data_IF_005773689501
#
_entry.id   IF_005773689501
#
_cell.length_a   1.000
_cell.length_b   1.000
_cell.length_c   1.000
_cell.angle_alpha   90.00
_cell.angle_beta   90.00
_cell.angle_gamma   90.00
#
_symmetry.space_group_name_H-M   'P 1'
#
loop_
_entity.id
_entity.type
_entity.pdbx_description
1 polymer ?
#
# COMPACT_ATOMS: atom_id res chain seq x y z
N UNK A 1 -50.92 -48.52 -2.10
CA UNK A 1 -51.86 -47.17 -2.58
C UNK A 1 -50.52 -46.52 -3.38
N UNK A 2 -50.39 -47.08 -4.58
CA UNK A 2 -51.05 -46.31 -5.85
C UNK A 2 -51.31 -44.73 -5.78
N UNK A 3 -50.58 -44.26 -7.46
CA UNK A 3 -49.97 -43.29 -7.83
C UNK A 3 -51.61 -42.59 -8.39
N UNK A 4 -51.79 -41.44 -9.25
CA UNK A 4 -52.38 -40.59 -9.87
C UNK A 4 -53.11 -39.51 -9.17
N UNK A 5 -52.87 -38.41 -9.17
CA UNK A 5 -52.78 -36.81 -10.29
C UNK A 5 -54.31 -36.49 -10.59
N UNK A 6 -54.54 -35.21 -10.49
CA UNK A 6 -55.10 -34.17 -11.53
C UNK A 6 -54.90 -32.75 -11.34
N UNK A 7 -54.37 -32.13 -12.29
CA UNK A 7 -54.49 -30.54 -12.31
C UNK A 7 -55.72 -30.52 -12.85
N UNK A 8 -56.06 -28.90 -12.95
CA UNK A 8 -55.36 -27.84 -13.92
C UNK A 8 -55.75 -26.21 -13.40
N UNK A 9 -54.65 -25.30 -13.91
CA UNK A 9 -54.98 -23.88 -14.34
C UNK A 9 -53.83 -22.95 -13.61
N UNK A 10 -53.04 -22.63 -14.65
CA UNK A 10 -53.65 -22.08 -16.06
C UNK A 10 -53.44 -20.27 -15.57
N UNK A 11 -52.51 -19.62 -16.14
CA UNK A 11 -52.59 -18.44 -16.36
C UNK A 11 -50.86 -17.95 -16.56
N UNK A 12 -51.05 -17.06 -18.14
CA UNK A 12 -49.88 -17.22 -18.51
C UNK A 12 -49.20 -15.41 -18.74
N UNK A 13 -48.21 -14.97 -18.04
CA UNK A 13 -47.18 -14.07 -18.65
C UNK A 13 -46.94 -12.48 -18.38
N UNK A 14 -46.50 -11.43 -18.40
CA UNK A 14 -44.73 -11.93 -18.61
C UNK A 14 -43.94 -10.78 -17.53
N UNK A 15 -42.90 -11.13 -17.18
CA UNK A 15 -41.52 -9.87 -17.43
C UNK A 15 -40.46 -10.66 -16.59
N UNK A 16 -39.29 -10.16 -17.28
CA UNK A 16 -38.06 -10.43 -18.07
C UNK A 16 -36.72 -10.70 -16.64
N UNK A 17 -36.21 -11.24 -16.79
CA UNK A 17 -34.92 -10.74 -15.57
C UNK A 17 -34.30 -9.17 -15.13
N UNK A 18 -34.79 -8.81 -14.80
CA UNK A 18 -33.90 -7.65 -14.80
C UNK A 18 -32.94 -7.82 -14.14
N UNK A 19 -31.84 -7.72 -15.46
CA UNK A 19 -30.57 -6.87 -15.66
C UNK A 19 -30.46 -5.78 -15.19
N UNK A 20 -29.90 -5.79 -14.32
CA UNK A 20 -29.13 -4.85 -13.68
C UNK A 20 -27.96 -4.52 -14.75
N UNK A 21 -28.39 -3.46 -15.14
CA UNK A 21 -27.15 -2.84 -16.05
C UNK A 21 -26.38 -2.00 -14.68
N UNK A 22 -25.18 -2.45 -14.68
CA UNK A 22 -24.09 -1.64 -14.20
C UNK A 22 -23.90 -0.20 -15.09
N UNK A 23 -24.48 0.79 -14.51
CA UNK A 23 -23.85 1.72 -14.96
C UNK A 23 -22.35 1.92 -14.89
N UNK A 24 -21.46 2.14 -15.42
CA UNK A 24 -20.32 2.55 -15.48
C UNK A 24 -20.99 3.77 -15.87
N UNK A 25 -20.06 4.27 -14.24
CA UNK A 25 -20.40 5.86 -14.22
C UNK A 25 -19.01 6.45 -15.24
N UNK A 26 -19.20 6.67 -16.19
CA UNK A 26 -17.91 7.50 -17.08
C UNK A 26 -18.18 8.88 -16.21
N UNK A 27 -17.57 9.51 -15.13
CA UNK A 27 -17.51 10.76 -14.94
C UNK A 27 -16.44 11.50 -15.58
N UNK A 28 -17.05 12.53 -16.62
CA UNK A 28 -16.75 13.17 -17.49
C UNK A 28 -16.64 14.58 -16.98
N UNK A 29 -15.41 14.68 -15.87
CA UNK A 29 -15.27 15.95 -15.53
C UNK A 29 -14.43 16.44 -16.69
N UNK A 30 -15.50 17.53 -16.91
CA UNK A 30 -15.40 18.68 -17.60
C UNK A 30 -15.16 20.03 -16.65
N UNK A 31 -14.68 19.98 -16.11
CA UNK A 31 -13.56 21.20 -15.67
C UNK A 31 -12.08 20.91 -15.51
N UNK A 32 -11.26 21.88 -16.39
CA UNK A 32 -9.61 21.99 -16.49
C UNK A 32 -8.91 21.19 -15.74
N UNK A 33 -8.76 20.04 -16.24
CA UNK A 33 -7.71 18.99 -15.76
C UNK A 33 -6.26 19.71 -15.34
N UNK A 34 -5.83 20.24 -14.64
CA UNK A 34 -4.70 20.90 -14.62
C UNK A 34 -3.33 19.41 -14.73
N UNK A 35 -2.96 19.97 -15.65
CA UNK A 35 -2.04 18.29 -15.93
C UNK A 35 -0.74 18.49 -15.12
N UNK A 36 -0.96 17.64 -13.58
CA UNK A 36 0.40 17.47 -13.08
C UNK A 36 1.47 17.08 -13.88
N UNK A 37 2.72 16.90 -12.89
CA UNK A 37 3.93 17.08 -13.72
C UNK A 37 4.85 16.33 -12.76
N UNK A 38 5.63 15.66 -12.28
CA UNK A 38 6.74 15.07 -11.63
C UNK A 38 7.90 14.70 -12.19
N UNK A 39 9.11 15.44 -11.92
CA UNK A 39 10.19 15.29 -12.65
C UNK A 39 11.35 14.74 -11.61
N UNK A 40 12.38 14.13 -12.16
CA UNK A 40 13.47 14.13 -11.07
C UNK A 40 14.76 13.66 -11.70
N UNK A 41 16.06 13.65 -11.57
CA UNK A 41 17.07 12.90 -11.91
C UNK A 41 17.31 11.77 -11.77
N UNK A 42 17.84 11.19 -12.26
CA UNK A 42 17.98 9.74 -12.01
C UNK A 42 19.47 9.31 -11.45
N UNK A 43 19.65 8.83 -9.97
CA UNK A 43 21.01 8.06 -10.05
C UNK A 43 20.93 7.03 -9.78
N UNK A 44 20.85 6.06 -11.32
CA UNK A 44 20.65 4.19 -10.86
C UNK A 44 21.79 3.55 -10.84
N UNK A 45 22.02 2.33 -10.76
CA UNK A 45 22.80 1.64 -10.38
C UNK A 45 22.67 0.64 -12.02
N UNK A 46 21.38 0.53 -12.12
CA UNK A 46 20.92 0.05 -13.56
C UNK A 46 19.99 0.21 -14.19
N UNK A 47 20.06 0.36 -15.55
CA UNK A 47 19.16 1.10 -16.63
C UNK A 47 17.44 1.03 -15.82
N UNK A 48 16.65 1.51 -16.29
CA UNK A 48 15.14 1.89 -15.95
C UNK A 48 14.83 1.18 -17.16
N UNK A 49 14.19 -0.21 -16.74
CA UNK A 49 13.43 -0.70 -18.06
C UNK A 49 11.53 -0.18 -18.76
N UNK A 50 11.32 0.80 -17.24
CA UNK A 50 10.07 0.75 -16.99
C UNK A 50 10.06 1.80 -15.79
N UNK A 51 9.14 2.86 -16.13
CA UNK A 51 8.86 4.14 -14.58
C UNK A 51 7.54 4.40 -14.99
N UNK A 52 6.68 4.20 -13.74
CA UNK A 52 5.40 4.53 -13.68
C UNK A 52 5.16 5.59 -11.97
N UNK A 53 4.55 6.28 -12.37
CA UNK A 53 3.29 7.64 -11.11
C UNK A 53 2.09 6.35 -10.80
N UNK A 54 2.66 5.99 -9.53
CA UNK A 54 1.52 5.15 -9.22
C UNK A 54 0.23 6.20 -8.39
N UNK A 55 -0.87 6.61 -8.73
CA UNK A 55 -2.08 7.36 -8.33
C UNK A 55 -2.58 6.68 -7.16
N UNK A 56 -2.39 6.61 -5.92
CA UNK A 56 -3.04 6.56 -4.53
C UNK A 56 -3.95 7.06 -4.56
N UNK A 57 -5.48 6.90 -4.94
CA UNK A 57 -6.90 7.20 -4.58
C UNK A 57 -7.52 6.45 -3.61
N UNK A 58 -7.71 7.24 -2.83
CA UNK A 58 -8.59 7.14 -1.66
C UNK A 58 -10.44 7.36 -2.12
N UNK A 59 -11.06 6.26 -1.88
CA UNK A 59 -12.47 6.11 -2.09
C UNK A 59 -13.29 5.79 -0.87
N UNK A 60 -14.95 6.08 -0.93
CA UNK A 60 -15.70 5.84 0.28
C UNK A 60 -15.96 3.72 0.19
N UNK A 61 -15.24 3.26 -0.89
CA UNK A 61 -14.69 1.85 -0.58
C UNK A 61 -13.56 1.29 -0.70
N UNK A 62 -12.80 2.09 -0.11
CA UNK A 62 -11.19 2.11 0.23
C UNK A 62 -9.76 2.95 -0.63
N UNK A 63 -9.20 2.03 -0.63
CA UNK A 63 -7.95 2.48 -1.46
C UNK A 63 -7.48 1.66 -3.08
N UNK A 64 -7.93 2.31 -3.55
CA UNK A 64 -7.33 2.09 -5.44
C UNK A 64 -5.85 2.77 -5.70
N UNK A 65 -5.21 1.92 -6.42
CA UNK A 65 -4.30 2.12 -7.20
C UNK A 65 -4.34 2.38 -9.28
N UNK A 66 -3.88 3.43 -9.78
CA UNK A 66 -3.70 3.59 -11.09
C UNK A 66 -2.47 3.68 -11.18
N UNK A 67 -1.42 2.61 -12.12
CA UNK A 67 -0.56 3.28 -12.43
C UNK A 67 -0.31 3.71 -13.84
N UNK A 68 0.22 4.72 -13.78
CA UNK A 68 0.11 6.04 -15.16
C UNK A 68 1.66 6.00 -15.25
N UNK A 69 1.65 5.64 -17.01
CA UNK A 69 3.15 5.76 -17.30
C UNK A 69 4.41 6.39 -17.13
N UNK A 70 5.26 6.76 -16.99
CA UNK A 70 5.96 7.51 -17.00
C UNK A 70 7.47 7.31 -18.13
N UNK A 71 7.94 8.06 -17.98
CA UNK A 71 9.49 8.17 -19.17
C UNK A 71 10.89 8.50 -18.26
N UNK A 72 11.70 7.58 -18.96
CA UNK A 72 12.69 8.06 -18.67
C UNK A 72 13.55 8.01 -20.09
N UNK A 73 14.13 9.72 -19.87
CA UNK A 73 15.26 10.13 -21.12
C UNK A 73 16.56 10.54 -20.20
N UNK A 74 17.42 10.40 -20.75
CA UNK A 74 19.29 11.01 -20.52
C UNK A 74 18.71 10.66 -18.77
N UNK A 75 18.51 9.63 -17.82
CA UNK A 75 18.74 9.57 -16.87
C UNK A 75 17.47 10.65 -16.20
N UNK A 76 16.69 11.50 -16.98
CA UNK A 76 15.47 12.22 -16.50
C UNK A 76 14.39 11.71 -16.44
N UNK A 77 13.67 11.31 -15.13
CA UNK A 77 12.07 11.11 -14.80
C UNK A 77 11.26 12.29 -15.35
N UNK A 78 10.17 11.73 -16.76
CA UNK A 78 8.94 12.64 -16.61
C UNK A 78 7.78 11.70 -16.68
N UNK A 79 6.80 12.30 -15.76
CA UNK A 79 5.51 11.99 -15.37
C UNK A 79 4.66 13.33 -15.54
N UNK A 80 4.37 13.53 -16.72
CA UNK A 80 3.04 13.92 -16.87
C UNK A 80 1.64 13.64 -16.86
N UNK A 81 0.66 14.57 -17.33
CA UNK A 81 -0.77 14.37 -17.13
C UNK A 81 -1.15 13.65 -16.48
N UNK A 82 -0.45 14.18 -15.14
CA UNK A 82 -1.29 13.48 -14.00
C UNK A 82 -2.30 14.17 -13.39
N UNK A 83 -3.27 13.43 -12.81
CA UNK A 83 -4.70 13.91 -12.31
C UNK A 83 -3.98 14.79 -10.92
N UNK A 84 -4.64 16.10 -10.75
CA UNK A 84 -4.30 17.19 -9.84
C UNK A 84 -6.14 17.81 -9.10
N UNK A 85 -5.88 17.98 -7.70
CA UNK A 85 -4.89 17.08 -7.03
C UNK A 85 -4.97 15.57 -7.09
N UNK A 86 -3.37 15.16 -6.69
CA UNK A 86 -3.38 13.61 -6.79
C UNK A 86 -2.34 13.40 -5.81
N UNK A 87 -1.68 12.06 -5.26
CA UNK A 87 -0.80 11.33 -4.61
C UNK A 87 -0.29 10.59 -5.17
N UNK A 88 0.95 10.61 -5.47
CA UNK A 88 1.64 9.38 -6.10
C UNK A 88 2.67 8.88 -5.58
N UNK A 89 3.12 7.49 -5.67
CA UNK A 89 4.35 6.86 -5.53
C UNK A 89 5.00 6.56 -7.10
N UNK A 90 6.05 6.97 -6.95
CA UNK A 90 6.87 6.43 -8.27
C UNK A 90 7.77 4.97 -8.23
N UNK A 91 7.62 4.15 -9.33
CA UNK A 91 7.42 2.41 -9.44
C UNK A 91 8.56 2.79 -10.20
N UNK A 92 9.51 1.56 -10.37
CA UNK A 92 10.27 1.50 -11.21
C UNK A 92 10.22 -0.07 -11.76
N UNK A 93 10.82 -0.41 -12.71
CA UNK A 93 11.22 -1.71 -12.93
C UNK A 93 12.45 -1.29 -13.61
N UNK A 94 14.15 -2.03 -13.00
CA UNK A 94 15.16 -2.60 -13.51
C UNK A 94 15.35 -3.68 -13.73
N UNK A 95 16.34 -4.61 -14.12
CA UNK A 95 16.35 -6.22 -14.87
C UNK A 95 16.75 -6.87 -13.38
N UNK A 96 17.22 -6.26 -12.29
CA UNK A 96 17.43 -7.42 -11.22
C UNK A 96 15.61 -6.87 -9.73
N UNK A 97 14.90 -6.21 -10.87
CA UNK A 97 14.16 -6.19 -9.83
C UNK A 97 12.75 -4.56 -9.49
N UNK A 98 12.06 -4.63 -8.46
CA UNK A 98 11.65 -3.40 -8.64
C UNK A 98 11.99 -2.58 -7.61
N UNK A 99 11.36 -1.07 -7.49
CA UNK A 99 11.78 0.13 -6.36
C UNK A 99 10.19 0.52 -7.10
N UNK A 100 9.96 0.67 -5.46
CA UNK A 100 8.66 1.31 -5.43
C UNK A 100 8.59 2.28 -4.70
N UNK A 101 7.87 3.48 -4.23
CA UNK A 101 7.63 4.52 -2.99
C UNK A 101 6.59 3.96 -2.52
N UNK A 102 6.59 4.26 -1.26
CA UNK A 102 5.55 4.57 -0.29
C UNK A 102 5.57 5.45 0.73
N UNK A 103 4.31 5.86 0.74
CA UNK A 103 3.90 7.24 1.64
C UNK A 103 4.05 7.26 2.96
N UNK A 104 5.23 7.57 3.32
CA UNK A 104 5.94 7.93 4.33
C UNK A 104 5.12 9.40 5.55
N UNK A 105 4.42 9.95 4.65
CA UNK A 105 4.09 11.06 5.16
C UNK A 105 2.83 10.98 6.03
N UNK A 106 3.44 12.26 7.35
CA UNK A 106 2.47 12.06 8.34
C UNK A 106 1.68 13.32 8.57
N UNK A 107 0.53 13.37 8.81
CA UNK A 107 0.05 15.36 9.36
C UNK A 107 1.20 15.96 10.14
N UNK A 108 1.60 17.09 10.01
CA UNK A 108 2.23 18.13 11.12
C UNK A 108 1.50 17.70 13.07
N UNK A 109 2.89 17.69 13.55
CA UNK A 109 2.49 17.68 15.08
C UNK A 109 1.96 19.33 15.44
N UNK A 110 0.63 19.00 16.30
CA UNK A 110 0.69 20.32 16.90
C UNK A 110 1.90 20.42 17.90
N UNK A 111 2.62 19.92 18.36
CA UNK A 111 3.66 19.35 19.20
C UNK A 111 4.98 19.87 18.43
N UNK A 112 5.98 21.12 19.00
CA UNK A 112 6.96 21.43 17.94
C UNK A 112 8.31 20.66 18.78
N UNK A 113 8.40 19.91 19.69
CA UNK A 113 9.72 19.47 20.49
C UNK A 113 10.07 18.68 20.10
N UNK A 114 9.36 17.56 19.43
CA UNK A 114 9.93 15.87 19.56
C UNK A 114 9.00 15.49 17.68
N UNK A 115 10.14 16.03 17.16
CA UNK A 115 9.92 15.95 15.60
C UNK A 115 11.63 15.50 14.97
N UNK A 116 11.89 14.25 14.93
CA UNK A 116 11.44 13.21 14.32
C UNK A 116 10.66 12.23 15.31
N UNK A 117 9.45 11.25 14.64
CA UNK A 117 9.16 9.97 15.60
C UNK A 117 10.62 9.45 16.59
N UNK A 118 9.93 9.66 18.17
CA UNK A 118 11.11 9.11 19.10
C UNK A 118 11.39 7.86 19.06
N UNK A 119 12.59 6.89 19.66
CA UNK A 119 12.74 5.87 18.91
C UNK A 119 12.23 4.92 20.35
N UNK A 120 11.60 5.88 21.74
CA UNK A 120 10.21 5.34 22.61
C UNK A 120 8.95 5.02 21.98
N UNK A 121 8.57 6.14 21.55
CA UNK A 121 7.46 5.61 20.60
C UNK A 121 7.14 4.68 19.69
N UNK A 122 8.61 4.78 18.97
CA UNK A 122 8.79 3.67 17.91
C UNK A 122 8.46 2.23 18.58
N UNK A 123 9.11 1.94 19.91
CA UNK A 123 9.35 0.96 20.58
C UNK A 123 7.61 0.82 21.06
N UNK A 124 7.23 1.69 21.23
CA UNK A 124 5.23 1.10 22.13
C UNK A 124 4.35 0.60 20.90
N UNK A 125 4.62 1.67 19.52
CA UNK A 125 4.01 0.99 18.25
C UNK A 125 4.76 -0.59 18.26
N UNK A 126 5.58 -0.69 18.35
CA UNK A 126 6.23 -2.46 18.15
C UNK A 126 5.52 -3.11 19.16
N UNK A 127 5.51 -2.65 20.35
CA UNK A 127 5.19 -3.56 21.29
C UNK A 127 3.25 -3.88 21.46
N UNK A 128 2.70 -2.99 20.73
CA UNK A 128 1.10 -2.66 20.48
C UNK A 128 1.04 -3.91 19.30
N UNK A 129 1.58 -3.60 18.59
CA UNK A 129 1.60 -4.21 17.43
C UNK A 129 2.21 -6.00 17.43
N UNK A 130 2.67 -6.35 18.46
CA UNK A 130 3.11 -7.99 19.14
C UNK A 130 1.87 -8.46 19.92
N UNK A 131 0.74 -7.41 20.33
CA UNK A 131 -0.28 -8.40 21.03
C UNK A 131 -0.91 -9.13 20.31
N UNK A 132 -1.57 -10.01 20.59
CA UNK A 132 -1.64 -11.75 19.78
C UNK A 132 -3.46 -10.99 19.47
N UNK A 133 -3.93 -9.72 20.05
CA UNK A 133 -5.26 -9.03 18.94
C UNK A 133 -4.49 -8.63 17.69
N UNK A 134 -3.86 -7.75 17.54
CA UNK A 134 -3.00 -7.35 16.25
C UNK A 134 -2.79 -8.21 15.31
N UNK A 135 -2.32 -9.66 15.91
CA UNK A 135 -1.03 -10.68 14.97
C UNK A 135 -2.23 -11.94 14.80
N UNK A 136 -3.68 -12.20 15.80
CA UNK A 136 -4.28 -13.08 15.49
C UNK A 136 -4.52 -14.09 14.11
N UNK A 137 -4.80 -13.06 12.80
CA UNK A 137 -5.44 -13.17 12.14
C UNK A 137 -4.03 -13.22 10.50
N UNK A 138 -2.60 -13.30 11.37
CA UNK A 138 -1.29 -13.35 10.69
C UNK A 138 -0.59 -14.47 11.02
N UNK A 139 -0.34 -14.95 9.70
CA UNK A 139 0.97 -16.16 10.17
C UNK A 139 2.12 -15.58 10.30
N UNK A 140 2.96 -14.72 9.93
CA UNK A 140 4.09 -13.56 9.94
C UNK A 140 3.81 -12.21 9.61
N UNK A 141 4.59 -11.86 10.40
CA UNK A 141 4.32 -9.96 10.63
C UNK A 141 6.14 -9.57 10.61
N UNK A 142 6.14 -8.94 9.55
CA UNK A 142 7.19 -7.81 9.35
C UNK A 142 7.12 -6.42 9.26
N UNK A 143 7.88 -5.74 9.95
CA UNK A 143 7.75 -4.09 9.60
C UNK A 143 9.27 -4.05 8.89
N UNK A 144 9.14 -3.28 8.24
CA UNK A 144 10.04 -2.87 6.99
C UNK A 144 10.61 -1.42 7.32
N UNK A 145 9.80 -0.15 7.85
CA UNK A 145 9.95 0.57 8.23
C UNK A 145 8.68 1.64 8.71
N UNK A 146 9.50 2.47 9.72
CA UNK A 146 8.27 3.18 10.41
C UNK A 146 9.08 4.67 10.57
N UNK A 147 8.07 5.61 10.18
CA UNK A 147 8.24 6.71 9.65
C UNK A 147 7.35 7.67 10.50
N UNK A 148 7.78 8.88 11.31
CA UNK A 148 6.91 9.59 11.51
C UNK A 148 6.87 10.99 12.38
N UNK A 149 6.26 11.94 13.34
CA UNK A 149 6.05 12.59 14.10
C UNK A 149 5.41 12.29 15.74
N UNK A 150 6.28 12.78 16.91
CA UNK A 150 5.43 12.65 18.05
C UNK A 150 4.18 12.41 18.07
N UNK A 151 3.13 12.70 17.25
CA UNK A 151 1.68 12.58 17.44
C UNK A 151 1.02 11.68 16.62
N UNK A 152 1.75 11.33 15.33
CA UNK A 152 1.64 10.66 13.99
C UNK A 152 2.75 9.73 13.21
N UNK A 153 2.48 8.58 13.20
CA UNK A 153 3.09 7.52 12.59
C UNK A 153 2.34 6.74 11.01
N UNK A 154 3.66 6.27 9.99
CA UNK A 154 3.51 5.60 9.00
C UNK A 154 4.30 4.64 9.41
N UNK A 155 3.52 3.20 8.87
CA UNK A 155 4.53 1.71 9.07
C UNK A 155 3.96 0.91 7.91
N UNK A 156 5.23 1.20 7.19
CA UNK A 156 5.37 -0.23 6.55
C UNK A 156 5.76 -1.57 6.49
N UNK A 157 4.75 -2.16 6.64
CA UNK A 157 4.49 -3.65 7.32
C UNK A 157 4.12 -4.41 5.62
N UNK A 158 4.99 -5.66 6.36
CA UNK A 158 4.83 -7.27 5.28
C UNK A 158 3.77 -8.50 6.00
N UNK A 159 2.28 -8.74 5.80
CA UNK A 159 2.07 -9.66 6.50
C UNK A 159 2.01 -10.72 5.70
N UNK A 160 1.85 -12.38 5.67
CA UNK A 160 1.36 -13.60 5.41
C UNK A 160 0.33 -14.14 6.28
N UNK A 161 -0.32 -14.43 5.16
CA UNK A 161 -1.78 -15.77 5.60
C UNK A 161 -1.58 -16.45 5.27
N UNK A 162 -1.86 -17.66 5.79
CA UNK A 162 -1.76 -19.16 5.31
C UNK A 162 -3.19 -19.66 5.56
N UNK A 163 -3.57 -19.23 6.92
CA UNK A 163 -5.00 -19.84 7.10
C UNK A 163 -6.61 -19.30 6.11
N UNK A 164 -7.16 -20.22 5.56
CA UNK A 164 -8.47 -19.32 5.26
C UNK A 164 -9.60 -18.23 6.17
N UNK A 165 -9.99 -17.60 5.78
CA UNK A 165 -11.14 -16.79 6.67
C UNK A 165 -12.40 -17.62 6.20
N UNK A 166 -13.01 -17.91 7.65
CA UNK A 166 -14.43 -18.38 7.54
C UNK A 166 -15.37 -17.09 6.81
N UNK A 167 -15.73 -17.10 5.79
CA UNK A 167 -17.11 -17.04 4.93
C UNK A 167 -16.12 -16.09 3.63
N UNK A 168 -15.13 -15.50 3.26
CA UNK A 168 -14.27 -14.84 2.58
C UNK A 168 -13.51 -15.36 1.16
N UNK A 169 -13.64 -16.87 1.21
CA UNK A 169 -12.83 -17.06 0.08
C UNK A 169 -10.90 -17.41 -0.10
N UNK A 170 -11.05 -17.09 1.12
CA UNK A 170 -9.03 -16.62 1.26
C UNK A 170 -8.94 -18.29 1.41
N UNK A 171 -7.43 -18.07 0.36
CA UNK A 171 -6.79 -19.11 -0.32
C UNK A 171 -5.25 -18.87 0.50
N UNK A 172 -4.45 -20.20 1.25
CA UNK A 172 -3.16 -20.20 2.00
C UNK A 172 -2.16 -19.16 0.99
N UNK A 173 -1.11 -18.58 1.52
CA UNK A 173 -0.04 -18.19 0.89
C UNK A 173 -0.01 -16.37 0.76
N UNK A 174 -1.09 -16.00 1.10
CA UNK A 174 -1.61 -14.78 0.69
C UNK A 174 -0.44 -13.82 1.46
N UNK A 175 0.74 -13.10 0.52
CA UNK A 175 1.48 -11.96 1.13
C UNK A 175 0.51 -10.82 1.07
N UNK A 176 0.57 -9.40 1.72
CA UNK A 176 0.24 -8.05 1.78
C UNK A 176 1.34 -7.49 2.35
N UNK A 177 1.80 -5.93 1.72
CA UNK A 177 2.65 -5.30 2.09
C UNK A 177 1.30 -4.00 1.80
N UNK A 178 1.56 -3.37 3.32
CA UNK A 178 0.94 -1.70 3.55
C UNK A 178 1.43 -1.03 4.48
N UNK A 179 0.88 0.30 3.82
CA UNK A 179 1.42 1.39 4.84
C UNK A 179 0.30 1.37 5.64
N UNK A 180 0.20 1.19 6.97
CA UNK A 180 -0.69 1.63 8.51
C UNK A 180 0.12 3.57 8.81
N UNK A 181 -1.26 3.75 8.61
CA UNK A 181 -1.35 5.14 9.67
C UNK A 181 -1.87 4.95 11.45
N UNK A 182 -0.95 5.34 11.87
CA UNK A 182 -1.41 5.50 13.53
C UNK A 182 -1.14 7.12 13.98
N UNK A 183 -1.85 7.36 15.06
CA UNK A 183 -2.26 8.24 16.06
C UNK A 183 -1.74 8.15 17.02
N UNK A 184 -1.77 9.32 18.21
CA UNK A 184 -1.14 9.51 19.47
C UNK A 184 -2.31 10.15 19.96
N UNK A 185 -3.29 9.68 20.76
CA UNK A 185 -4.70 9.71 21.39
C UNK A 185 -4.66 9.95 22.62
N UNK A 186 -3.90 9.99 23.60
CA UNK A 186 -3.34 10.43 24.78
C UNK A 186 -2.19 10.62 25.16
N UNK A 187 -1.52 11.90 25.24
CA UNK A 187 -0.08 12.67 25.50
C UNK A 187 0.25 11.78 27.35
N UNK A 188 -0.76 11.85 28.20
CA UNK A 188 -0.05 11.31 29.18
C UNK A 188 -0.08 10.14 29.04
N UNK A 189 -1.42 9.06 28.68
CA UNK A 189 -1.26 7.71 28.96
C UNK A 189 -0.24 7.09 27.75
N UNK A 190 0.83 7.70 26.96
CA UNK A 190 1.47 7.26 25.80
C UNK A 190 0.63 6.66 24.51
N UNK A 191 -0.65 6.75 24.73
CA UNK A 191 -1.61 5.62 23.59
C UNK A 191 -1.14 5.90 22.40
N UNK A 192 -0.99 4.67 21.94
CA UNK A 192 -0.65 4.83 20.10
C UNK A 192 -2.17 4.00 19.68
N UNK A 193 -2.67 4.63 18.80
CA UNK A 193 -4.13 3.75 18.36
C UNK A 193 -3.49 3.95 16.68
N UNK A 194 -4.38 2.67 16.07
CA UNK A 194 -4.52 3.01 14.58
C UNK A 194 -5.94 4.08 14.05
N UNK A 195 -5.16 4.67 12.90
CA UNK A 195 -5.85 6.02 12.79
C UNK A 195 -6.99 5.62 12.24
N UNK A 196 -8.58 5.86 12.68
CA UNK A 196 -9.74 5.14 12.92
C UNK A 196 -10.23 5.32 11.15
N UNK A 197 -10.41 6.74 11.01
CA UNK A 197 -10.54 7.21 9.40
C UNK A 197 -9.89 6.69 8.34
N UNK A 198 -8.54 6.47 8.17
CA UNK A 198 -7.50 6.14 7.02
C UNK A 198 -6.48 5.17 7.71
N UNK A 199 -6.90 3.79 8.20
CA UNK A 199 -5.87 3.32 8.77
C UNK A 199 -4.97 2.14 8.37
N UNK A 200 -5.26 2.20 7.20
CA UNK A 200 -4.21 1.77 5.80
C UNK A 200 -4.54 1.94 4.48
N UNK A 201 -3.04 1.81 3.71
CA UNK A 201 -3.70 1.26 2.66
C UNK A 201 -2.53 0.34 2.23
N UNK A 202 -3.26 -0.48 1.10
CA UNK A 202 -2.40 -1.88 0.20
C UNK A 202 -1.71 -1.21 -0.62
N UNK A 203 -0.35 -1.73 -0.41
CA UNK A 203 0.74 -0.96 -1.90
C UNK A 203 0.47 -2.68 -2.70
N UNK A 204 0.54 -3.56 -2.77
CA UNK A 204 0.33 -4.84 -3.05
C UNK A 204 -0.53 -5.76 -2.36
N UNK A 205 -1.07 -6.69 -2.79
CA UNK A 205 -1.83 -7.57 -2.27
C UNK A 205 -1.63 -9.12 -3.14
N UNK A 206 -0.72 -10.01 -3.11
CA UNK A 206 -0.59 -10.80 -3.95
C UNK A 206 -0.76 -12.16 -3.61
N UNK A 207 -1.00 -13.27 -3.83
CA UNK A 207 -1.04 -14.99 -3.51
C UNK A 207 0.44 -15.15 -4.16
N UNK A 208 1.60 -15.72 -3.38
CA UNK A 208 2.33 -16.77 -3.84
C UNK A 208 2.82 -17.54 -3.05
N UNK A 209 3.71 -18.29 -3.96
CA UNK A 209 4.48 -19.42 -2.91
C UNK A 209 5.52 -19.08 -2.48
N UNK A 210 6.24 -19.94 -1.16
CA UNK A 210 7.03 -19.22 -0.69
C UNK A 210 8.33 -19.33 -1.74
N UNK A 211 8.50 -20.00 -2.42
CA UNK A 211 9.64 -19.72 -3.79
C UNK A 211 9.54 -18.35 -4.20
N UNK A 212 8.61 -18.26 -4.33
CA UNK A 212 8.55 -17.05 -5.38
C UNK A 212 8.38 -15.87 -4.48
N UNK A 213 8.07 -15.86 -3.36
CA UNK A 213 7.99 -14.88 -2.24
C UNK A 213 9.34 -14.89 -1.95
N UNK A 214 10.43 -16.00 -1.98
CA UNK A 214 12.44 -15.70 -1.91
C UNK A 214 12.86 -15.21 -3.16
N UNK A 215 12.09 -15.51 -4.42
CA UNK A 215 12.42 -15.02 -5.61
C UNK A 215 12.19 -13.62 -5.70
N UNK A 216 11.04 -12.33 -5.44
CA UNK A 216 11.10 -11.74 -5.03
C UNK A 216 12.16 -10.24 -4.65
N UNK A 217 12.18 -9.29 -5.34
CA UNK A 217 13.31 -8.32 -5.74
C UNK A 217 12.57 -6.88 -5.36
N UNK A 218 12.17 -6.89 -4.02
CA UNK A 218 11.03 -5.23 -4.15
C UNK A 218 11.95 -4.20 -2.85
N UNK A 219 12.21 -3.40 -3.78
CA UNK A 219 12.47 -2.17 -2.53
C UNK A 219 11.82 -1.32 -1.99
N UNK A 220 10.99 -0.85 -1.02
CA UNK A 220 11.00 0.34 -0.92
C UNK A 220 11.31 1.26 -0.61
N UNK A 221 10.86 2.38 -1.22
CA UNK A 221 11.69 3.99 -0.90
C UNK A 221 11.29 4.80 -0.23
N UNK A 222 11.15 5.41 0.56
CA UNK A 222 10.39 6.57 1.66
C UNK A 222 10.45 7.84 0.45
N UNK A 223 11.60 8.26 0.07
CA UNK A 223 11.61 9.27 -0.69
C UNK A 223 11.06 9.40 -2.21
N UNK A 224 10.45 8.20 -2.74
CA UNK A 224 9.72 8.16 -3.75
C UNK A 224 8.51 7.80 -3.63
N UNK A 225 7.83 8.34 -2.41
CA UNK A 225 6.38 7.77 -2.39
C UNK A 225 5.87 8.92 -1.80
N UNK A 226 4.42 8.97 -1.65
CA UNK A 226 3.46 9.79 -1.07
C UNK A 226 3.41 11.65 -1.88
N UNK A 227 4.19 11.98 -3.13
CA UNK A 227 4.47 12.54 -4.11
C UNK A 227 3.21 13.85 -4.01
N UNK A 228 2.55 14.58 -3.52
CA UNK A 228 1.49 15.58 -3.63
C UNK A 228 1.83 16.28 -4.77
N UNK A 229 0.22 16.15 -5.80
CA UNK A 229 0.34 17.56 -6.65
C UNK A 229 -0.84 17.82 -6.16
N UNK A 230 -1.08 19.54 -6.06
CA UNK A 230 -2.26 20.68 -6.11
C UNK A 230 -2.49 21.60 -6.80
N UNK A 231 -3.61 21.98 -6.74
CA UNK A 231 -4.14 23.19 -7.87
C UNK A 231 -3.21 24.23 -7.80
N UNK A 232 -2.72 24.46 -6.15
CA UNK A 232 -1.19 25.28 -5.92
C UNK A 232 -0.24 24.71 -6.52
N UNK A 233 -0.12 23.54 -6.45
CA UNK A 233 1.68 22.67 -6.63
C UNK A 233 1.45 21.88 -8.10
N UNK A 234 0.72 22.19 -9.06
CA UNK A 234 0.69 20.95 -10.01
C UNK A 234 1.78 20.48 -10.44
N UNK A 235 3.36 20.95 -9.79
CA UNK A 235 4.62 20.42 -10.52
C UNK A 235 5.44 20.31 -9.21
N UNK A 236 5.73 19.08 -9.22
CA UNK A 236 6.74 18.54 -8.33
C UNK A 236 8.23 18.55 -9.09
N UNK A 237 8.93 19.11 -8.72
CA UNK A 237 10.86 18.71 -9.33
C UNK A 237 11.40 18.21 -7.74
N UNK A 238 11.71 17.09 -7.57
CA UNK A 238 11.95 16.27 -7.21
C UNK A 238 13.50 16.01 -6.55
N UNK A 239 14.29 16.88 -7.85
CA UNK A 239 15.81 16.60 -8.00
C UNK A 239 16.32 15.44 -8.02
N UNK A 240 17.35 15.19 -7.61
CA UNK A 240 18.40 13.93 -7.52
C UNK A 240 17.61 13.02 -6.87
N UNK A 241 17.38 12.20 -7.42
CA UNK A 241 17.01 10.98 -6.35
C UNK A 241 18.04 9.31 -7.05
N UNK A 242 18.46 8.71 -5.99
CA UNK A 242 19.27 7.03 -5.93
C UNK A 242 18.13 6.17 -5.72
N UNK A 243 18.37 5.60 -7.04
CA UNK A 243 17.63 4.03 -7.32
C UNK A 243 18.64 3.12 -7.05
N UNK A 244 18.90 2.36 -5.95
CA UNK A 244 19.83 1.21 -5.72
C UNK A 244 19.36 -0.04 -5.93
N UNK A 245 20.07 -0.66 -6.52
CA UNK A 245 19.80 -2.05 -6.88
C UNK A 245 18.76 -2.83 -5.99
N UNK A 246 17.95 -3.15 -6.53
CA UNK A 246 16.65 -4.46 -5.65
C UNK A 246 17.83 -5.30 -5.54
N UNK A 247 17.38 -5.91 -3.83
CA UNK A 247 17.87 -7.54 -3.68
C UNK A 247 17.07 -8.07 -3.25
N UNK A 248 17.50 -9.70 -2.90
CA UNK A 248 16.83 -10.61 -3.06
C UNK A 248 15.87 -10.48 -1.58
N UNK A 249 14.76 -10.45 -2.02
CA UNK A 249 13.38 -10.70 -0.69
C UNK A 249 12.56 -9.24 -0.73
N UNK A 250 12.49 -8.69 0.44
CA UNK A 250 11.52 -7.43 -0.18
C UNK A 250 12.24 -6.31 1.05
N UNK A 251 12.25 -5.34 1.31
CA UNK A 251 13.38 -4.07 1.55
C UNK A 251 13.14 -3.34 1.68
N UNK A 252 13.11 -2.39 2.99
CA UNK A 252 12.86 -0.82 2.72
C UNK A 252 14.53 -0.14 2.81
N UNK A 253 14.25 1.14 2.16
CA UNK A 253 16.27 2.00 2.10
C UNK A 253 15.57 3.30 2.24
N UNK A 254 16.47 4.07 3.08
CA UNK A 254 16.89 5.46 3.15
C UNK A 254 16.71 5.93 1.84
N UNK A 255 16.87 7.71 2.39
CA UNK A 255 16.87 8.19 0.80
C UNK A 255 18.23 8.44 -0.01
N UNK A 256 19.31 8.11 1.16
CA UNK A 256 20.36 7.81 0.80
C UNK A 256 20.87 6.16 0.30
N UNK A 257 19.99 5.14 0.32
CA UNK A 257 20.22 4.02 -0.54
C UNK A 257 20.33 2.88 0.92
N UNK A 258 20.80 3.69 1.68
CA UNK A 258 21.20 2.42 3.02
C UNK A 258 19.68 1.44 3.48
N UNK A 259 20.03 0.66 4.27
CA UNK A 259 19.27 -0.53 4.19
C UNK A 259 17.96 0.23 5.59
N UNK A 260 17.32 -0.33 5.82
CA UNK A 260 16.19 -0.10 6.77
C UNK A 260 16.70 -1.83 7.52
N UNK A 261 16.67 -1.65 8.70
CA UNK A 261 16.63 -2.86 9.45
C UNK A 261 15.33 -3.33 9.43
N UNK A 262 14.92 -4.57 8.68
CA UNK A 262 13.37 -5.15 9.28
C UNK A 262 13.34 -5.06 10.96
N UNK A 263 11.89 -5.09 11.47
CA UNK A 263 11.53 -5.91 13.06
C UNK A 263 10.41 -6.74 12.60
N UNK A 264 11.09 -8.43 12.70
CA UNK A 264 10.11 -8.90 12.78
C UNK A 264 9.26 -9.23 14.21
N UNK A 265 7.98 -9.30 13.97
CA UNK A 265 6.92 -8.92 15.05
C UNK A 265 6.32 -10.44 15.36
N UNK A 266 6.05 -11.34 14.10
CA UNK A 266 5.95 -12.50 14.50
C UNK A 266 6.36 -13.78 13.30
N UNK A 267 7.17 -14.36 13.66
CA UNK A 267 7.71 -15.25 12.71
C UNK A 267 6.77 -16.28 12.07
N UNK A 268 6.99 -17.05 11.00
CA UNK A 268 5.53 -18.22 10.79
C UNK A 268 5.87 -19.13 11.06
N UNK A 269 4.87 -20.11 11.87
CA UNK A 269 5.12 -21.04 12.78
C UNK A 269 4.86 -22.36 11.66
N UNK A 270 6.26 -22.80 11.85
CA UNK A 270 6.59 -24.13 11.21
C UNK A 270 5.07 -24.92 11.10
N UNK A 271 4.45 -25.48 9.95
CA UNK A 271 3.71 -26.70 9.94
C UNK A 271 4.32 -28.04 9.90
N UNK A 272 4.10 -28.32 11.51
CA UNK A 272 4.96 -29.22 12.18
C UNK A 272 5.10 -29.36 13.54
N UNK A 273 4.93 -28.05 14.27
CA UNK A 273 5.60 -27.92 15.77
C UNK A 273 3.99 -27.74 16.65
N UNK A 274 3.75 -28.92 17.26
CA UNK A 274 2.47 -28.82 17.96
C UNK A 274 3.72 -28.56 19.57
N UNK A 275 3.12 -27.80 19.91
CA UNK A 275 3.69 -28.00 21.73
C UNK A 275 3.82 -29.60 22.42
#
# INVERSE_FOLDING_TARGET
>A
MMHVSSTPGGNASPDGPIMKTVSAIVLLLSGVAWCGEIRARLDSDEPVLKAWAVHRLQTDEGFVSRSLPARVEDEMLVADDLPVPGRFDLRFQVKSGFLEGWDATVPESDYVEEQPLSEASRATILSKMSASSFTAYWDRVVILDIQGNIQNAAVLRAVLRTRPFVGGGYRPGEWTWRVERWQWEDPMEHTWTTHQDRPYYALVRRRMFERDHRALRTTYARHLGGIALTSRRPRADLGPIRLPRPMPGTHAVNPDGSRVAPVLIKPATEPGGAP
#
